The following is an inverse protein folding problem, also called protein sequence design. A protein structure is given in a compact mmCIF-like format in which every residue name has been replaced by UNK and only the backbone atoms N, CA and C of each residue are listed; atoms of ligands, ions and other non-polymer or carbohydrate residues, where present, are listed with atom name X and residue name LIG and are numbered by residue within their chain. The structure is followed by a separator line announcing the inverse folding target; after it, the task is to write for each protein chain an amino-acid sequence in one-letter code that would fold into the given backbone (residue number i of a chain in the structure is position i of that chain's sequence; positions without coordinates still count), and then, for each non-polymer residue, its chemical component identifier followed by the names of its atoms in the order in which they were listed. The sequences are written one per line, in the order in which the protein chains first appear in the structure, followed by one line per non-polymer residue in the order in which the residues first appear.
data_IF_300666409516
#
_entry.id   IF_300666409516
#
_cell.length_a   1.000
_cell.length_b   1.000
_cell.length_c   1.000
_cell.angle_alpha   90.00
_cell.angle_beta   90.00
_cell.angle_gamma   90.00
#
_symmetry.space_group_name_H-M   'P 1'
#
loop_
_entity.id
_entity.type
_entity.pdbx_description
1 polymer ?
#
# COMPACT_ATOMS: atom_id res chain seq x y z
N UNK A 1 38.23 -43.86 -14.11
CA UNK A 1 37.07 -43.97 -13.69
C UNK A 1 36.78 -42.16 -13.53
N UNK A 2 35.80 -41.71 -14.09
CA UNK A 2 35.22 -40.54 -14.12
C UNK A 2 34.31 -40.05 -13.26
N UNK A 3 34.63 -39.49 -12.13
CA UNK A 3 33.35 -38.87 -11.08
C UNK A 3 33.10 -37.63 -11.48
N UNK A 4 31.87 -37.63 -12.28
CA UNK A 4 30.93 -36.30 -12.22
C UNK A 4 30.17 -36.37 -11.04
N UNK A 5 30.86 -35.61 -10.34
CA UNK A 5 29.88 -34.58 -9.13
C UNK A 5 28.98 -33.41 -9.09
N UNK A 6 27.92 -34.04 -10.03
CA UNK A 6 26.55 -33.54 -9.50
C UNK A 6 26.63 -32.18 -9.40
N UNK A 7 27.01 -30.88 -10.36
CA UNK A 7 26.42 -29.69 -10.23
C UNK A 7 24.83 -29.62 -10.57
N UNK A 8 23.91 -30.04 -9.99
CA UNK A 8 22.66 -29.56 -10.23
C UNK A 8 21.86 -28.94 -9.20
N UNK A 9 21.40 -27.78 -9.76
CA UNK A 9 20.30 -26.50 -9.63
C UNK A 9 20.12 -26.14 -8.40
N UNK A 10 20.61 -25.16 -8.11
CA UNK A 10 20.42 -23.83 -7.24
C UNK A 10 19.13 -23.55 -8.07
N UNK A 11 17.96 -23.51 -8.10
CA UNK A 11 16.64 -23.07 -9.02
C UNK A 11 15.91 -22.99 -7.73
N UNK A 12 15.81 -21.79 -6.83
CA UNK A 12 14.56 -21.55 -6.27
C UNK A 12 14.88 -19.99 -5.79
N UNK A 13 15.03 -19.04 -7.18
CA UNK A 13 15.22 -18.00 -6.53
C UNK A 13 14.90 -16.90 -7.78
N UNK A 14 14.02 -17.21 -8.54
CA UNK A 14 13.46 -16.38 -9.58
C UNK A 14 11.83 -15.98 -9.89
N UNK A 15 11.19 -16.46 -8.69
CA UNK A 15 9.79 -16.27 -8.65
C UNK A 15 9.14 -14.92 -8.21
N UNK A 16 10.27 -14.09 -7.39
CA UNK A 16 9.91 -12.84 -7.12
C UNK A 16 10.10 -11.67 -7.48
N UNK A 17 10.39 -11.83 -8.77
CA UNK A 17 10.76 -10.54 -10.11
C UNK A 17 9.60 -9.56 -10.33
N UNK A 18 8.67 -10.51 -10.68
CA UNK A 18 7.51 -10.31 -11.83
C UNK A 18 6.32 -9.28 -11.12
N UNK A 19 6.64 -9.33 -9.89
CA UNK A 19 5.16 -9.03 -9.02
C UNK A 19 5.77 -7.53 -8.17
N UNK A 20 6.77 -7.19 -8.06
CA UNK A 20 7.53 -5.97 -7.62
C UNK A 20 6.65 -4.97 -8.53
N UNK A 21 6.73 -5.17 -9.78
CA UNK A 21 6.47 -4.13 -10.52
C UNK A 21 4.76 -3.93 -10.98
N UNK A 22 4.17 -4.79 -10.13
CA UNK A 22 2.61 -4.71 -10.90
C UNK A 22 1.99 -3.68 -9.48
N UNK A 23 2.82 -3.23 -8.76
CA UNK A 23 1.99 -2.82 -7.31
C UNK A 23 2.89 -1.08 -8.00
N UNK A 24 3.35 -0.73 -8.72
CA UNK A 24 4.07 0.48 -9.38
C UNK A 24 2.92 1.56 -9.84
N UNK A 25 2.81 2.92 -9.18
CA UNK A 25 2.23 3.80 -9.81
C UNK A 25 0.83 4.31 -8.77
N UNK A 26 0.32 4.95 -9.66
CA UNK A 26 -1.16 6.11 -8.47
C UNK A 26 -2.17 5.16 -8.35
N UNK A 27 -2.50 5.16 -7.20
CA UNK A 27 -3.75 4.13 -7.05
C UNK A 27 -4.92 6.18 -6.51
N UNK A 28 -6.27 5.27 -6.69
CA UNK A 28 -7.10 6.36 -6.03
C UNK A 28 -8.45 5.89 -5.08
N UNK A 29 -8.51 5.84 -4.00
CA UNK A 29 -10.02 5.23 -3.20
C UNK A 29 -10.51 6.65 -3.14
N UNK A 30 -11.91 6.53 -3.26
CA UNK A 30 -12.62 7.75 -3.17
C UNK A 30 -14.07 7.28 -2.08
N UNK A 31 -14.47 7.82 -1.37
CA UNK A 31 -15.50 7.87 -0.74
C UNK A 31 -16.21 9.02 -0.41
N UNK A 32 -17.70 8.91 -0.43
CA UNK A 32 -18.55 9.80 -0.24
C UNK A 32 -19.53 9.76 1.03
N UNK A 33 -18.99 10.28 2.19
CA UNK A 33 -19.21 10.41 3.58
C UNK A 33 -20.49 11.59 4.50
N UNK A 34 -21.87 11.27 4.72
CA UNK A 34 -22.43 12.48 4.93
C UNK A 34 -22.20 12.62 6.39
N UNK A 35 -21.37 13.74 6.94
CA UNK A 35 -21.02 14.66 7.96
C UNK A 35 -21.56 15.62 8.22
N UNK A 36 -22.69 15.29 9.60
CA UNK A 36 -23.74 16.60 10.00
C UNK A 36 -24.45 17.21 9.47
N UNK A 37 -24.65 16.96 7.82
CA UNK A 37 -25.82 16.91 6.82
C UNK A 37 -25.20 17.56 5.66
N UNK A 38 -23.83 17.40 5.55
CA UNK A 38 -23.15 17.54 4.48
C UNK A 38 -22.55 16.56 3.55
N UNK A 39 -22.62 16.57 2.78
CA UNK A 39 -21.83 15.24 1.78
C UNK A 39 -20.15 15.80 2.03
N UNK A 40 -19.44 14.78 2.22
CA UNK A 40 -18.43 15.31 2.29
C UNK A 40 -17.34 13.90 1.21
N UNK A 41 -16.82 14.35 0.48
CA UNK A 41 -16.08 13.46 -0.47
C UNK A 41 -14.20 12.98 0.05
N UNK A 42 -13.74 11.97 0.50
CA UNK A 42 -12.53 11.60 0.60
C UNK A 42 -12.02 11.05 -0.21
N UNK A 43 -10.83 11.57 -0.32
CA UNK A 43 -10.05 10.90 -1.79
C UNK A 43 -8.61 10.51 -0.78
N UNK A 44 -7.86 9.27 -0.99
CA UNK A 44 -7.07 8.97 -0.75
C UNK A 44 -6.19 8.29 -2.02
N UNK A 45 -4.77 8.91 -2.54
CA UNK A 45 -4.03 8.66 -3.58
C UNK A 45 -2.72 7.97 -2.52
N UNK A 46 -2.94 7.07 -3.25
CA UNK A 46 -1.48 6.18 -3.21
C UNK A 46 -0.69 6.14 -3.90
N UNK A 47 0.95 6.77 -3.95
CA UNK A 47 1.93 7.04 -5.03
C UNK A 47 2.83 5.56 -4.39
N UNK A 48 3.10 4.50 -5.34
CA UNK A 48 3.46 3.45 -4.41
C UNK A 48 4.83 3.18 -5.63
N UNK A 49 6.24 2.96 -5.46
CA UNK A 49 6.87 2.30 -6.02
C UNK A 49 7.84 0.85 -4.99
N UNK A 50 8.06 0.39 -6.21
CA UNK A 50 8.82 -0.87 -5.73
C UNK A 50 10.14 -1.15 -5.88
N UNK A 51 11.06 -1.34 -4.54
CA UNK A 51 12.37 -1.52 -4.70
C UNK A 51 12.79 -3.43 -4.48
N UNK A 52 12.22 -3.93 -5.63
CA UNK A 52 12.62 -5.68 -5.06
C UNK A 52 11.22 -5.79 -3.86
N UNK A 53 11.56 -6.23 -2.75
CA UNK A 53 10.64 -6.06 -1.84
C UNK A 53 10.69 -4.95 -0.84
N UNK A 54 10.90 -4.08 -1.39
CA UNK A 54 11.06 -2.80 -0.74
C UNK A 54 9.23 -2.14 -1.00
N UNK A 55 8.76 -1.27 -0.53
CA UNK A 55 7.26 -0.82 -0.54
C UNK A 55 8.05 1.16 -0.51
N UNK A 56 7.90 1.70 -1.23
CA UNK A 56 7.97 3.35 -0.93
C UNK A 56 6.96 3.83 -1.45
N UNK A 57 7.27 5.19 -1.64
CA UNK A 57 6.08 5.82 -1.89
C UNK A 57 5.29 6.78 -0.68
N UNK A 58 4.24 7.47 -1.20
CA UNK A 58 3.36 9.12 -0.33
C UNK A 58 1.79 8.18 -0.67
N UNK A 59 1.71 8.70 0.77
CA UNK A 59 -0.03 8.68 0.67
C UNK A 59 -0.79 9.67 1.07
N UNK A 60 -1.80 10.66 -0.01
CA UNK A 60 -2.15 11.57 0.32
C UNK A 60 -3.52 11.67 0.30
N UNK A 61 -3.92 12.63 2.08
CA UNK A 61 -5.49 12.32 1.68
C UNK A 61 -6.10 13.56 1.54
N UNK A 62 -7.32 13.65 0.68
CA UNK A 62 -7.81 14.97 0.80
C UNK A 62 -9.15 15.22 1.43
N UNK A 63 -9.87 15.43 2.38
CA UNK A 63 -10.92 15.60 2.99
C UNK A 63 -11.45 17.11 2.85
N UNK A 64 -12.80 16.67 1.03
CA UNK A 64 -13.63 18.08 0.82
C UNK A 64 -13.29 18.64 0.70
N UNK A 65 -12.98 19.95 0.90
CA UNK A 65 -12.16 21.24 0.56
C UNK A 65 -10.75 21.80 1.85
N UNK A 66 -10.42 20.92 2.28
CA UNK A 66 -9.32 20.86 3.04
C UNK A 66 -7.96 20.61 2.15
N UNK A 67 -7.10 21.57 3.04
CA UNK A 67 -5.98 20.88 2.04
C UNK A 67 -5.42 20.00 2.32
N UNK A 68 -4.53 18.92 1.52
CA UNK A 68 -4.36 17.93 1.43
C UNK A 68 -3.27 17.29 2.44
N UNK A 69 -3.43 16.50 2.81
CA UNK A 69 -2.36 15.95 3.89
C UNK A 69 -1.57 14.68 3.61
N UNK A 70 -0.33 14.44 2.81
CA UNK A 70 0.95 13.93 2.36
C UNK A 70 1.82 12.93 3.29
N UNK A 71 1.43 11.83 3.46
CA UNK A 71 2.38 11.17 4.80
C UNK A 71 3.75 10.01 3.47
N UNK A 72 4.08 9.98 4.09
CA UNK A 72 5.26 8.54 3.89
C UNK A 72 5.10 7.42 3.71
N UNK A 73 5.33 6.67 3.25
CA UNK A 73 5.23 5.13 3.64
C UNK A 73 6.28 4.55 4.26
N UNK A 74 6.26 4.38 5.80
CA UNK A 74 7.42 3.83 6.36
C UNK A 74 7.35 2.40 6.42
N UNK A 75 8.12 1.19 6.52
CA UNK A 75 8.33 -0.06 6.64
C UNK A 75 7.47 -1.00 5.75
N UNK A 76 7.62 -0.64 4.33
CA UNK A 76 7.04 -0.87 3.10
C UNK A 76 7.84 -2.35 2.69
N UNK A 77 6.68 -3.40 2.63
CA UNK A 77 7.29 -4.33 2.03
C UNK A 77 6.01 -4.91 0.83
N UNK A 78 6.48 -6.17 0.04
CA UNK A 78 6.05 -6.64 -0.87
C UNK A 78 6.48 -8.28 -1.00
N UNK A 79 5.51 -8.78 -0.84
CA UNK A 79 5.52 -10.60 -1.03
C UNK A 79 4.56 -11.05 -1.94
N UNK A 80 5.13 -11.39 -2.61
CA UNK A 80 3.99 -11.68 -4.17
C UNK A 80 3.46 -10.64 -4.51
N UNK A 81 1.43 -11.23 -4.61
CA UNK A 81 0.51 -9.97 -5.01
C UNK A 81 0.44 -9.21 -3.73
N UNK A 82 0.85 -9.49 -2.14
CA UNK A 82 0.59 -8.91 -1.55
C UNK A 82 1.44 -7.54 -0.91
N UNK A 83 1.44 -6.47 -0.02
CA UNK A 83 1.85 -5.33 0.46
C UNK A 83 1.49 -5.44 1.80
N UNK A 84 2.11 -4.59 2.46
CA UNK A 84 2.16 -4.01 3.78
C UNK A 84 2.87 -3.04 3.86
N UNK A 85 2.62 -2.03 4.77
CA UNK A 85 3.56 -0.78 5.15
C UNK A 85 3.07 0.09 6.61
N UNK A 86 3.42 0.97 7.08
CA UNK A 86 2.78 2.14 8.06
C UNK A 86 2.95 3.10 7.43
N UNK A 87 2.58 4.16 7.98
CA UNK A 87 2.20 5.84 8.12
C UNK A 87 2.54 6.28 8.84
N UNK A 88 2.89 7.13 9.76
CA UNK A 88 3.08 8.09 10.84
C UNK A 88 2.88 9.54 10.78
N UNK A 89 1.56 9.81 11.43
CA UNK A 89 1.15 10.91 11.59
C UNK A 89 1.07 11.86 12.30
N UNK A 90 2.04 13.09 12.42
CA UNK A 90 1.30 13.96 13.69
C UNK A 90 0.23 14.58 13.75
N UNK A 91 -0.38 14.35 15.05
CA UNK A 91 -1.67 14.84 15.28
C UNK A 91 -1.62 16.27 16.74
N UNK A 92 -2.02 16.79 16.71
CA UNK A 92 -3.12 17.70 17.90
C UNK A 92 -2.67 16.64 19.10
N UNK A 93 -2.97 15.59 19.21
CA UNK A 93 -3.38 14.48 20.18
C UNK A 93 -1.85 13.74 20.52
N UNK A 94 -0.86 13.67 19.83
CA UNK A 94 -0.32 13.12 19.69
C UNK A 94 0.01 12.11 18.47
N UNK A 95 1.60 11.69 18.13
CA UNK A 95 1.97 10.72 16.79
C UNK A 95 0.78 9.73 16.72
N UNK A 96 0.46 9.40 15.57
CA UNK A 96 -0.56 8.21 15.06
C UNK A 96 0.37 7.29 13.66
N UNK A 97 0.11 5.96 14.17
CA UNK A 97 1.04 5.34 13.43
C UNK A 97 -0.56 4.52 12.59
N UNK A 98 -0.57 4.03 11.26
CA UNK A 98 -1.26 3.18 11.05
C UNK A 98 -0.89 2.13 10.09
N UNK A 99 -1.41 1.06 10.15
CA UNK A 99 -1.01 -0.41 9.52
C UNK A 99 -1.42 -0.50 8.65
N UNK A 100 -1.10 -0.66 7.31
CA UNK A 100 -2.01 -1.01 5.91
C UNK A 100 -1.22 -2.46 5.59
N UNK A 101 -2.56 -3.18 5.17
CA UNK A 101 -1.71 -4.49 4.76
C UNK A 101 -3.10 -4.87 3.65
N UNK A 102 -2.34 -5.45 2.50
CA UNK A 102 -3.44 -5.51 0.80
C UNK A 102 -2.63 -6.26 -0.01
N UNK A 103 -4.01 -6.32 -0.97
CA UNK A 103 -3.52 -7.06 -2.53
C UNK A 103 -3.27 -6.14 -3.61
N UNK A 104 -2.46 -6.95 -4.51
CA UNK A 104 -2.77 -6.32 -5.79
C UNK A 104 -3.59 -7.56 -6.26
N UNK A 105 -4.76 -6.70 -7.44
CA UNK A 105 -5.47 -7.27 -8.33
C UNK A 105 -5.97 -6.92 -9.42
N UNK A 106 -5.09 -6.67 -9.93
CA UNK A 106 -5.13 -6.14 -11.31
C UNK A 106 -4.77 -4.35 -11.35
N UNK A 107 -6.12 -3.94 -11.96
CA UNK A 107 -5.97 -2.70 -11.69
C UNK A 107 -7.01 -1.76 -10.78
N UNK A 108 -7.03 -2.62 -9.39
CA UNK A 108 -7.58 -2.57 -8.11
C UNK A 108 -6.31 -3.23 -6.98
N UNK A 109 -6.23 -2.51 -5.93
CA UNK A 109 -5.82 -2.57 -4.66
C UNK A 109 -6.74 -2.65 -3.76
N UNK A 110 -6.67 -3.76 -3.03
CA UNK A 110 -7.54 -4.11 -1.87
C UNK A 110 -7.25 -4.48 -0.32
N UNK A 111 -7.83 -3.57 0.71
CA UNK A 111 -6.49 -3.99 1.87
C UNK A 111 -7.59 -3.31 3.16
N UNK A 112 -6.83 -3.71 4.42
CA UNK A 112 -7.46 -3.03 5.44
C UNK A 112 -6.53 -2.11 5.98
N UNK A 113 -6.78 -1.36 6.57
CA UNK A 113 -5.89 0.13 7.08
C UNK A 113 -6.46 -0.21 8.92
N UNK A 114 -5.50 0.34 9.44
CA UNK A 114 -5.97 -0.17 11.13
C UNK A 114 -4.66 0.80 11.79
N UNK A 115 -4.96 1.58 12.93
CA UNK A 115 -4.29 2.34 13.73
C UNK A 115 -3.71 1.28 14.58
N UNK A 116 -2.12 1.66 14.53
CA UNK A 116 -1.54 0.49 15.90
C UNK A 116 -1.72 0.70 16.68
N UNK A 117 -2.21 -0.16 17.85
CA UNK A 117 -2.40 -0.68 19.25
C UNK A 117 -4.03 -0.26 19.83
N UNK A 118 -4.50 -0.27 18.37
CA UNK A 118 -5.96 0.09 18.23
C UNK A 118 -6.67 -1.44 18.74
N UNK A 119 -8.25 -1.38 19.27
CA UNK A 119 -9.00 -2.29 19.44
C UNK A 119 -9.81 -2.25 18.65
N UNK A 120 -9.74 -2.68 17.44
CA UNK A 120 -11.12 -2.82 16.27
C UNK A 120 -10.62 -3.16 15.27
N UNK A 121 -11.54 -3.63 14.50
CA UNK A 121 -11.72 -4.25 13.53
C UNK A 121 -10.82 -3.19 12.44
N UNK A 122 -10.07 -3.30 11.30
CA UNK A 122 -9.11 -2.80 10.34
C UNK A 122 -10.63 -2.27 9.27
N UNK A 123 -10.18 -0.94 9.07
CA UNK A 123 -10.54 -0.35 8.14
C UNK A 123 -10.56 -0.66 6.65
N UNK A 124 -11.49 -1.60 5.99
CA UNK A 124 -10.87 -1.72 5.05
C UNK A 124 -11.01 -0.61 3.77
N UNK A 125 -10.63 -1.00 2.33
CA UNK A 125 -9.78 -0.20 1.53
C UNK A 125 -9.76 -0.76 0.44
N UNK A 126 -10.61 -0.21 -0.87
CA UNK A 126 -10.43 -0.25 -2.34
C UNK A 126 -9.71 0.66 -3.21
N UNK A 127 -8.83 0.52 -3.77
CA UNK A 127 -8.13 1.88 -4.67
C UNK A 127 -7.77 1.00 -6.22
N UNK A 128 -8.49 2.49 -7.05
CA UNK A 128 -8.38 2.07 -8.20
C UNK A 128 -6.99 2.83 -8.88
N UNK A 129 -6.47 1.77 -9.98
CA UNK A 129 -5.08 2.40 -10.51
C UNK A 129 -5.38 3.48 -11.82
N UNK A 130 -4.75 4.36 -11.24
CA UNK A 130 -5.10 5.78 -12.58
C UNK A 130 -4.03 5.54 -13.79
N UNK A 131 -4.63 5.66 -14.85
CA UNK A 131 -4.17 5.26 -16.34
C UNK A 131 -3.20 6.12 -16.11
N UNK A 132 -1.62 5.86 -16.48
CA UNK A 132 -0.52 6.72 -16.97
C UNK A 132 -1.57 7.70 -18.25
N UNK A 133 -1.04 8.45 -18.68
CA UNK A 133 -1.43 9.62 -19.31
C UNK A 133 -0.52 9.75 -20.43
#
# INVERSE_FOLDING_TARGET
MKIFLSILTVLALAAGLAVAGQIDGKWVSERTMNRGGEEVTIRQTFDLKSDGSKLTGTITMQFGQMEPRTVEIQEGRIEGNKFSFKTVMETPNGTMTSVYEGTVEGDVIKGTSRREGGQGQGRPFEAKRVPAS
#
